data_IF_243302561557
#
_entry.id   IF_243302561557
#
_cell.length_a   1.000
_cell.length_b   1.000
_cell.length_c   1.000
_cell.angle_alpha   90.00
_cell.angle_beta   90.00
_cell.angle_gamma   90.00
#
_symmetry.space_group_name_H-M   'P 1'
#
loop_
_entity.id
_entity.type
_entity.pdbx_description
1 polymer ?
#
# COMPACT_ATOMS: atom_id res chain seq x y z
N UNK A 1 -16.20 10.10 -5.76
CA UNK A 1 -16.27 11.64 -6.51
C UNK A 1 -15.08 11.68 -8.12
N UNK A 2 -15.56 11.74 -8.99
CA UNK A 2 -15.30 11.66 -10.27
C UNK A 2 -15.80 12.24 -11.05
N UNK A 3 -15.14 13.01 -13.11
CA UNK A 3 -15.74 13.55 -13.53
C UNK A 3 -15.79 12.66 -14.65
N UNK A 4 -14.83 11.23 -14.83
CA UNK A 4 -14.58 9.97 -15.20
C UNK A 4 -14.72 8.70 -14.98
N UNK A 5 -16.32 8.03 -13.88
CA UNK A 5 -16.88 7.34 -14.00
C UNK A 5 -16.60 5.83 -14.47
N UNK A 6 -16.92 5.97 -15.60
CA UNK A 6 -16.57 4.55 -16.14
C UNK A 6 -14.91 4.55 -16.49
N UNK A 7 -13.66 5.36 -16.34
CA UNK A 7 -12.42 4.81 -16.03
C UNK A 7 -12.18 3.93 -14.93
N UNK A 8 -12.82 4.17 -13.70
CA UNK A 8 -13.10 4.17 -12.27
C UNK A 8 -13.40 2.63 -12.72
N UNK A 9 -14.78 2.62 -12.80
CA UNK A 9 -15.37 1.68 -12.97
C UNK A 9 -14.57 0.12 -13.90
N UNK A 10 -13.92 0.39 -14.85
CA UNK A 10 -13.16 -0.56 -16.00
C UNK A 10 -11.89 -1.07 -15.38
N UNK A 11 -11.37 -0.40 -14.44
CA UNK A 11 -10.45 -0.63 -13.67
C UNK A 11 -10.48 -1.60 -12.36
N UNK A 12 -11.76 -1.38 -11.73
CA UNK A 12 -12.05 -1.85 -10.25
C UNK A 12 -12.84 -3.18 -10.70
N UNK A 13 -13.24 -3.30 -11.71
CA UNK A 13 -14.00 -4.16 -12.09
C UNK A 13 -14.04 -5.45 -12.23
N UNK A 14 -12.29 -5.61 -12.67
CA UNK A 14 -11.63 -6.81 -13.37
C UNK A 14 -10.76 -7.42 -12.17
N UNK A 15 -10.68 -8.59 -12.40
CA UNK A 15 -9.51 -9.60 -11.61
C UNK A 15 -9.78 -9.65 -10.05
N UNK A 16 -9.11 -9.84 -9.00
CA UNK A 16 -9.26 -9.34 -7.99
C UNK A 16 -10.05 -8.67 -7.27
N UNK A 17 -10.22 -7.25 -7.34
CA UNK A 17 -11.00 -6.16 -7.17
C UNK A 17 -12.45 -6.62 -7.36
N UNK A 18 -12.61 -7.09 -8.60
CA UNK A 18 -14.23 -7.23 -9.19
C UNK A 18 -14.37 -8.22 -8.39
N UNK A 19 -13.81 -9.60 -8.30
CA UNK A 19 -14.53 -10.61 -7.34
C UNK A 19 -14.89 -10.38 -5.81
N UNK A 20 -13.81 -9.42 -5.39
CA UNK A 20 -14.30 -9.23 -3.78
C UNK A 20 -15.76 -7.91 -4.31
N UNK A 21 -15.93 -7.36 -5.08
CA UNK A 21 -17.17 -6.59 -4.88
C UNK A 21 -18.00 -7.46 -5.69
N UNK A 22 -18.31 -8.87 -6.08
CA UNK A 22 -18.82 -9.77 -6.37
C UNK A 22 -19.21 -10.91 -5.03
N UNK A 23 -18.52 -10.57 -4.48
CA UNK A 23 -18.90 -11.52 -3.18
C UNK A 23 -19.38 -10.98 -1.80
N UNK A 24 -19.45 -9.76 -2.31
CA UNK A 24 -19.88 -8.22 -1.05
C UNK A 24 -18.79 -8.14 -0.12
N UNK A 25 -17.38 -8.22 -0.57
CA UNK A 25 -16.23 -7.99 0.84
C UNK A 25 -16.27 -6.40 0.56
N UNK A 26 -15.79 -5.63 -0.55
CA UNK A 26 -16.19 -4.67 -0.73
C UNK A 26 -17.34 -3.88 -1.72
N UNK A 27 -17.51 -2.69 -1.59
CA UNK A 27 -18.25 -2.12 -2.23
C UNK A 27 -17.54 -0.44 -2.71
N UNK A 28 -17.57 -0.72 -4.44
CA UNK A 28 -17.12 0.83 -5.11
C UNK A 28 -18.22 1.35 -5.75
N UNK A 29 -18.69 2.85 -4.71
CA UNK A 29 -19.73 3.60 -5.52
C UNK A 29 -19.07 4.52 -6.74
N UNK A 30 -19.01 4.79 -7.66
CA UNK A 30 -18.76 5.74 -8.56
C UNK A 30 -19.78 6.92 -8.95
N UNK A 31 -19.31 8.08 -8.30
CA UNK A 31 -20.39 9.26 -7.97
C UNK A 31 -19.70 9.99 -9.09
N UNK A 32 -20.35 10.71 -10.35
CA UNK A 32 -19.92 11.63 -11.65
C UNK A 32 -20.59 12.89 -11.08
N UNK A 33 -19.35 13.80 -10.38
CA UNK A 33 -19.70 15.13 -10.39
C UNK A 33 -20.42 16.08 -11.25
N UNK A 34 -20.21 15.86 -12.34
CA UNK A 34 -21.25 16.27 -13.12
C UNK A 34 -22.56 16.45 -13.07
N UNK A 35 -23.65 15.32 -12.49
CA UNK A 35 -24.78 14.97 -12.30
C UNK A 35 -25.32 15.81 -11.14
N UNK A 36 -24.58 16.43 -10.12
CA UNK A 36 -24.57 17.54 -9.29
C UNK A 36 -24.33 18.93 -9.49
N UNK A 37 -24.07 19.25 -10.98
CA UNK A 37 -23.64 20.28 -11.24
C UNK A 37 -24.84 21.19 -11.49
N UNK A 38 -25.63 22.42 -10.95
CA UNK A 38 -26.75 23.37 -11.15
C UNK A 38 -26.92 24.18 -12.45
N UNK A 39 -25.37 23.84 -13.35
CA UNK A 39 -25.28 24.93 -14.63
C UNK A 39 -26.06 24.19 -15.62
N UNK A 40 -26.79 25.16 -16.54
CA UNK A 40 -27.22 24.29 -17.54
C UNK A 40 -26.92 23.29 -18.84
N UNK A 41 -25.63 23.73 -18.77
CA UNK A 41 -24.86 22.81 -19.17
C UNK A 41 -23.83 21.48 -18.90
N UNK A 42 -23.99 21.68 -17.70
CA UNK A 42 -23.49 20.96 -16.29
C UNK A 42 -22.01 21.11 -16.28
N UNK A 43 -21.24 22.20 -16.46
CA UNK A 43 -20.06 22.94 -16.00
C UNK A 43 -19.79 22.49 -14.78
N UNK A 44 -18.58 22.20 -14.47
CA UNK A 44 -17.62 21.66 -12.87
C UNK A 44 -16.76 22.37 -12.90
N UNK A 45 -16.24 23.35 -13.61
CA UNK A 45 -14.76 24.45 -13.64
C UNK A 45 -14.90 25.65 -14.12
N UNK A 46 -14.43 26.71 -13.67
CA UNK A 46 -14.51 27.46 -13.88
C UNK A 46 -12.77 28.00 -14.46
N UNK A 47 -12.81 29.68 -14.93
CA UNK A 47 -11.23 30.47 -14.95
C UNK A 47 -10.79 30.76 -13.45
N UNK A 48 -9.64 30.48 -12.91
CA UNK A 48 -8.92 30.91 -11.49
C UNK A 48 -9.01 31.76 -11.35
N UNK A 49 -9.17 32.42 -9.87
CA UNK A 49 -9.19 34.12 -9.61
C UNK A 49 -7.75 34.38 -9.65
N UNK A 50 -7.93 35.49 -9.85
CA UNK A 50 -6.12 36.13 -10.10
C UNK A 50 -5.41 35.66 -11.47
N UNK A 51 -6.57 34.76 -12.62
CA UNK A 51 -5.82 34.79 -13.33
C UNK A 51 -4.87 33.56 -14.11
N UNK A 52 -4.40 33.03 -14.88
CA UNK A 52 -3.37 32.24 -15.26
C UNK A 52 -3.73 30.91 -16.70
N UNK A 53 -3.44 30.39 -16.84
CA UNK A 53 -3.69 29.11 -17.96
C UNK A 53 -4.43 28.39 -16.78
N UNK A 54 -5.51 27.68 -17.94
CA UNK A 54 -6.45 26.38 -17.35
C UNK A 54 -7.47 26.54 -16.87
N UNK A 55 -8.29 25.83 -15.83
CA UNK A 55 -9.69 26.13 -15.21
C UNK A 55 -9.41 25.30 -13.91
N UNK A 56 -10.11 25.52 -13.04
CA UNK A 56 -10.53 24.97 -11.96
C UNK A 56 -11.90 24.23 -11.52
N UNK A 57 -12.08 23.13 -10.76
CA UNK A 57 -13.19 22.49 -10.57
C UNK A 57 -13.75 23.49 -9.36
N UNK A 58 -14.96 23.72 -9.56
CA UNK A 58 -15.97 24.50 -8.38
C UNK A 58 -16.57 23.95 -7.57
N UNK A 59 -16.69 24.32 -6.24
CA UNK A 59 -16.81 24.08 -4.87
C UNK A 59 -18.15 23.04 -5.24
N UNK A 60 -19.50 24.15 -5.67
CA UNK A 60 -20.72 23.65 -5.31
C UNK A 60 -21.13 22.17 -6.13
N UNK A 61 -20.83 21.56 -7.23
CA UNK A 61 -20.92 20.13 -7.89
C UNK A 61 -20.37 19.15 -6.97
N UNK A 62 -19.20 19.64 -6.36
CA UNK A 62 -18.21 18.43 -5.98
C UNK A 62 -18.90 18.62 -4.08
N UNK A 63 -19.13 19.58 -3.34
CA UNK A 63 -19.62 19.68 -1.98
C UNK A 63 -21.34 19.15 -2.51
N UNK A 64 -22.07 19.46 -3.37
CA UNK A 64 -23.58 19.05 -3.10
C UNK A 64 -23.31 17.48 -3.18
N UNK A 65 -22.22 16.65 -4.56
CA UNK A 65 -22.09 15.19 -5.05
C UNK A 65 -21.24 14.37 -3.48
N UNK A 66 -20.56 15.43 -2.44
CA UNK A 66 -20.53 15.02 -1.19
C UNK A 66 -21.28 14.61 -0.23
N UNK A 67 -22.14 15.90 -0.42
CA UNK A 67 -23.25 15.39 0.59
C UNK A 67 -24.54 14.21 0.00
N UNK A 68 -24.50 14.01 -0.62
CA UNK A 68 -25.57 13.11 -1.47
C UNK A 68 -24.80 11.52 -0.82
N UNK A 69 -23.38 11.19 -0.97
CA UNK A 69 -22.72 10.37 -0.51
C UNK A 69 -22.87 10.05 1.09
N UNK A 70 -22.71 11.26 1.79
CA UNK A 70 -22.75 10.90 2.99
C UNK A 70 -24.02 11.00 3.74
N UNK A 71 -25.14 11.13 3.17
CA UNK A 71 -25.93 11.05 3.83
C UNK A 71 -26.47 9.75 3.79
N UNK A 72 -26.43 8.52 3.53
CA UNK A 72 -26.62 7.00 3.42
C UNK A 72 -25.46 6.40 4.29
N UNK A 73 -24.29 6.93 4.48
CA UNK A 73 -23.38 6.92 5.99
C UNK A 73 -24.01 6.60 7.39
N UNK A 74 -23.67 5.52 7.62
CA UNK A 74 -24.58 5.35 9.14
C UNK A 74 -23.62 6.52 9.74
N UNK A 75 -23.45 7.03 11.07
CA UNK A 75 -22.69 8.12 12.04
C UNK A 75 -22.04 7.63 12.61
N UNK A 76 -21.99 6.12 12.90
CA UNK A 76 -21.22 5.39 13.52
C UNK A 76 -19.85 4.96 13.00
N UNK A 77 -20.08 4.65 11.68
CA UNK A 77 -19.00 4.65 10.51
C UNK A 77 -17.97 5.29 10.65
N UNK A 78 -16.56 4.94 10.50
CA UNK A 78 -15.56 5.50 10.11
C UNK A 78 -15.40 6.04 8.95
N UNK A 79 -15.36 7.68 8.36
CA UNK A 79 -14.85 7.64 6.90
C UNK A 79 -13.67 8.51 7.06
N UNK A 80 -13.37 8.68 5.74
CA UNK A 80 -12.22 9.59 5.57
C UNK A 80 -12.74 9.59 4.06
N UNK A 81 -12.40 11.09 4.00
CA UNK A 81 -12.33 11.84 2.68
C UNK A 81 -10.55 12.07 2.30
N UNK A 82 -10.37 11.43 0.98
CA UNK A 82 -9.27 11.71 0.54
C UNK A 82 -9.59 12.29 -0.82
N UNK A 83 -8.44 13.60 -0.99
CA UNK A 83 -7.74 14.09 -2.32
C UNK A 83 -6.66 13.52 -3.14
N UNK A 84 -6.90 13.24 -4.03
CA UNK A 84 -5.82 12.69 -4.49
C UNK A 84 -5.16 13.97 -5.31
N UNK A 85 -3.95 14.18 -4.93
CA UNK A 85 -3.14 15.58 -4.95
C UNK A 85 -1.64 15.17 -4.99
N UNK A 86 -0.48 16.01 -6.09
CA UNK A 86 0.98 15.95 -5.41
C UNK A 86 1.19 16.56 -4.49
N UNK A 87 0.31 17.51 -3.39
CA UNK A 87 1.01 18.62 -2.61
C UNK A 87 0.64 17.14 -1.52
N UNK A 88 -0.25 16.13 -1.66
CA UNK A 88 -0.24 15.31 -0.44
C UNK A 88 0.76 14.37 0.11
N UNK A 89 0.61 13.57 1.23
CA UNK A 89 2.33 12.34 1.92
C UNK A 89 1.88 11.60 0.60
N UNK A 90 3.20 10.73 0.39
CA UNK A 90 3.28 9.80 -0.20
C UNK A 90 2.58 8.49 0.42
N UNK A 91 1.36 7.75 -0.51
CA UNK A 91 0.94 6.52 -0.20
C UNK A 91 2.44 5.71 -0.45
N UNK A 92 1.88 4.69 1.17
CA UNK A 92 3.37 3.85 1.66
C UNK A 92 1.91 2.79 1.89
N UNK A 93 2.54 1.98 2.39
CA UNK A 93 2.26 0.28 2.98
C UNK A 93 1.62 0.26 4.15
N UNK A 94 1.85 1.04 4.99
CA UNK A 94 1.50 2.18 6.02
C UNK A 94 0.11 2.36 6.26
N UNK A 95 0.55 3.45 5.57
CA UNK A 95 -0.90 4.53 5.16
C UNK A 95 -1.88 3.27 4.25
N UNK A 96 -1.83 2.16 3.76
CA UNK A 96 -2.79 1.28 3.36
C UNK A 96 -3.60 0.50 4.18
N UNK A 97 -2.70 0.12 5.30
CA UNK A 97 -3.17 -0.36 6.45
C UNK A 97 -3.61 0.11 7.17
N UNK A 98 -3.40 1.61 7.74
CA UNK A 98 -4.06 2.89 8.09
C UNK A 98 -5.40 2.60 7.53
N UNK A 99 -5.79 2.75 6.44
CA UNK A 99 -7.09 3.36 5.97
C UNK A 99 -8.09 1.87 5.30
N UNK A 100 -7.06 1.06 5.58
CA UNK A 100 -7.75 -0.47 5.89
C UNK A 100 -9.03 -0.58 7.06
N UNK A 101 -8.30 0.36 8.06
CA UNK A 101 -9.33 0.55 8.81
C UNK A 101 -10.55 1.38 9.30
N UNK A 102 -10.71 1.78 7.94
CA UNK A 102 -12.28 2.30 7.94
C UNK A 102 -13.15 1.62 7.38
N UNK A 103 -14.74 1.99 7.70
CA UNK A 103 -15.60 1.63 7.18
C UNK A 103 -15.97 2.40 5.40
N UNK A 104 -15.60 3.46 5.61
CA UNK A 104 -15.58 4.09 4.44
C UNK A 104 -14.55 5.09 3.89
N UNK A 105 -14.22 5.12 2.57
CA UNK A 105 -13.06 5.56 2.13
C UNK A 105 -13.94 6.78 0.74
N UNK A 106 -13.48 7.88 1.12
CA UNK A 106 -14.55 8.67 -0.37
C UNK A 106 -13.13 9.60 -0.88
N UNK A 107 -12.97 9.03 -2.57
CA UNK A 107 -11.84 9.69 -2.70
C UNK A 107 -12.62 10.56 -3.39
N UNK A 108 -11.73 11.92 -3.90
CA UNK A 108 -12.07 13.12 -4.53
C UNK A 108 -10.97 13.06 -5.89
N UNK A 109 -11.02 12.80 -6.63
CA UNK A 109 -10.30 13.01 -8.06
C UNK A 109 -10.32 13.78 -8.90
N UNK A 110 -9.68 15.40 -8.44
CA UNK A 110 -9.18 16.05 -9.11
C UNK A 110 -8.83 16.09 -10.81
N UNK A 111 -9.35 17.38 -11.28
CA UNK A 111 -8.34 17.35 -13.05
C UNK A 111 -8.28 19.06 -13.18
N UNK A 112 -8.24 19.43 -14.36
CA UNK A 112 -6.97 20.32 -14.67
C UNK A 112 -6.23 20.96 -13.60
N UNK A 113 -6.48 22.40 -13.53
CA UNK A 113 -5.85 22.73 -12.77
C UNK A 113 -5.57 22.66 -11.49
N UNK A 114 -6.49 22.07 -10.85
CA UNK A 114 -6.88 21.12 -9.90
C UNK A 114 -8.12 21.72 -9.31
N UNK A 115 -8.62 21.78 -7.57
CA UNK A 115 -9.79 21.96 -7.12
C UNK A 115 -9.88 23.26 -6.31
N UNK A 116 -10.86 24.03 -6.34
CA UNK A 116 -10.93 24.91 -5.15
C UNK A 116 -10.92 24.94 -3.90
N UNK A 117 -9.79 25.73 -2.87
CA UNK A 117 -9.08 25.17 -1.95
C UNK A 117 -10.77 25.38 -0.40
N UNK A 118 -11.77 26.09 -1.53
CA UNK A 118 -12.84 26.15 -0.08
C UNK A 118 -13.42 24.86 -0.01
N UNK A 119 -13.86 23.91 -0.78
CA UNK A 119 -14.48 22.71 -1.01
C UNK A 119 -13.18 21.83 -0.58
N UNK A 120 -12.01 22.11 -0.93
CA UNK A 120 -10.88 21.24 -0.09
C UNK A 120 -11.26 21.06 1.68
N UNK A 121 -10.76 22.47 2.40
CA UNK A 121 -11.48 23.21 3.04
C UNK A 121 -12.01 22.50 4.16
N UNK A 122 -12.74 22.49 3.36
CA UNK A 122 -14.35 21.65 3.82
C UNK A 122 -15.11 20.48 3.97
N UNK A 123 -14.38 19.43 3.48
CA UNK A 123 -14.34 18.34 3.37
C UNK A 123 -13.24 17.13 3.29
N UNK A 124 -12.24 17.55 2.89
CA UNK A 124 -11.19 16.71 3.05
C UNK A 124 -10.70 16.55 4.32
N UNK A 125 -10.06 15.25 4.62
CA UNK A 125 -9.82 14.93 5.63
C UNK A 125 -7.99 15.04 5.50
N UNK A 126 -7.53 14.30 4.36
CA UNK A 126 -6.42 14.38 3.93
C UNK A 126 -5.93 14.42 2.74
N UNK A 127 -4.69 14.95 2.10
CA UNK A 127 -4.21 14.73 1.05
C UNK A 127 -3.54 13.52 0.73
N UNK A 128 -3.37 12.48 -0.69
CA UNK A 128 -2.54 11.75 -0.78
C UNK A 128 -1.42 11.46 -2.12
N UNK A 129 -0.58 11.75 -2.44
CA UNK A 129 0.27 11.69 -3.81
C UNK A 129 0.70 9.95 -3.85
N UNK A 130 0.76 9.55 -5.19
CA UNK A 130 1.36 8.11 -5.26
C UNK A 130 2.83 8.41 -5.67
N UNK A 131 3.41 9.93 -5.98
CA UNK A 131 4.90 9.73 -5.83
C UNK A 131 5.28 11.42 -6.65
N UNK A 132 6.48 11.52 -6.67
CA UNK A 132 6.66 12.59 -7.52
C UNK A 132 6.78 12.64 -9.21
N UNK A 133 5.52 12.51 -9.02
CA UNK A 133 5.03 13.35 -10.47
C UNK A 133 3.65 13.65 -11.05
N UNK A 134 3.21 14.14 -12.26
CA UNK A 134 1.96 14.39 -12.18
C UNK A 134 1.56 13.93 -13.78
N UNK A 135 -0.01 13.18 -12.94
CA UNK A 135 -0.58 12.43 -13.85
C UNK A 135 -1.83 13.37 -14.31
N UNK A 136 -3.10 12.95 -15.38
CA UNK A 136 -3.52 13.78 -15.85
C UNK A 136 -5.37 13.81 -15.06
N UNK A 137 -5.21 13.18 -14.18
CA UNK A 137 -6.67 13.27 -13.00
C UNK A 137 -6.55 12.55 -12.01
N UNK A 138 -6.98 12.30 -11.11
CA UNK A 138 -6.96 11.58 -9.72
C UNK A 138 -7.68 9.97 -9.68
N UNK A 139 -8.21 9.89 -11.00
CA UNK A 139 -8.85 8.81 -11.09
C UNK A 139 -8.02 7.21 -10.75
N UNK A 140 -6.64 7.90 -11.36
CA UNK A 140 -5.70 5.94 -11.89
C UNK A 140 -4.67 6.34 -10.00
N UNK A 141 -4.65 7.57 -9.69
CA UNK A 141 -4.22 7.37 -8.22
C UNK A 141 -5.30 6.97 -7.38
N UNK A 142 -6.29 7.19 -7.47
CA UNK A 142 -7.61 6.82 -6.63
C UNK A 142 -7.77 4.68 -6.92
N UNK A 143 -7.73 4.62 -8.03
CA UNK A 143 -7.21 3.12 -8.49
C UNK A 143 -6.34 2.56 -7.81
N UNK A 144 -4.96 2.94 -7.32
CA UNK A 144 -3.96 2.37 -7.11
C UNK A 144 -4.16 2.29 -5.85
N UNK A 145 -4.72 3.12 -4.95
CA UNK A 145 -4.90 3.16 -3.52
C UNK A 145 -6.47 2.24 -2.84
N UNK A 146 -7.30 2.38 -3.77
CA UNK A 146 -8.16 1.19 -3.66
C UNK A 146 -7.59 -0.29 -4.24
N UNK A 147 -6.49 -0.17 -4.59
CA UNK A 147 -6.80 -1.65 -5.35
C UNK A 147 -5.67 -2.31 -4.14
N UNK A 148 -4.57 -1.27 -3.38
CA UNK A 148 -3.93 -1.32 -2.60
C UNK A 148 -4.60 -1.59 -0.67
N UNK A 149 -5.43 -1.03 -0.69
CA UNK A 149 -6.07 -0.93 0.46
C UNK A 149 -7.31 -2.38 0.20
N UNK A 150 -8.03 -2.33 -0.85
CA UNK A 150 -9.19 -3.80 -0.77
C UNK A 150 -8.21 -4.57 -0.62
N UNK A 151 -6.78 -4.90 -1.15
CA UNK A 151 -6.59 -6.43 -0.27
C UNK A 151 -5.72 -6.84 0.85
N UNK A 152 -6.07 -5.66 1.55
CA UNK A 152 -5.83 -5.73 3.06
C UNK A 152 -7.13 -6.19 3.95
N UNK A 153 -8.25 -6.35 3.02
CA UNK A 153 -9.50 -6.46 4.20
C UNK A 153 -9.69 -7.97 4.04
N UNK A 154 -10.35 -8.34 5.16
CA UNK A 154 -10.42 -10.06 5.10
C UNK A 154 -11.50 -10.76 4.24
N UNK A 155 -10.46 -11.90 3.41
CA UNK A 155 -11.23 -12.60 2.62
C UNK A 155 -10.80 -12.26 0.96
N UNK A 156 -10.47 -11.24 0.97
CA UNK A 156 -10.18 -10.68 -0.51
C UNK A 156 -8.88 -11.12 -1.54
N UNK A 157 -8.12 -10.98 -0.40
CA UNK A 157 -7.35 -12.52 -0.17
C UNK A 157 -7.53 -14.04 -0.25
N UNK A 158 -6.44 -14.86 -0.37
CA UNK A 158 -6.97 -16.05 0.00
C UNK A 158 -6.24 -16.11 1.48
N UNK A 159 -5.58 -15.77 2.27
CA UNK A 159 -4.83 -15.58 3.36
C UNK A 159 -3.78 -14.27 3.71
N UNK A 160 -4.06 -13.44 5.13
CA UNK A 160 -2.90 -12.66 5.63
C UNK A 160 -1.65 -12.93 4.76
N UNK A 161 -0.85 -14.27 5.05
CA UNK A 161 0.16 -14.44 4.49
C UNK A 161 0.64 -13.85 3.30
N UNK A 162 -0.22 -13.81 2.25
CA UNK A 162 -0.26 -13.59 0.47
C UNK A 162 0.53 -11.93 0.70
N UNK A 163 0.06 -11.28 1.66
CA UNK A 163 0.49 -9.54 1.90
C UNK A 163 1.71 -9.67 2.63
N UNK A 164 1.90 -10.16 3.46
CA UNK A 164 2.61 -10.37 5.25
C UNK A 164 4.31 -10.40 4.58
N UNK A 165 4.19 -11.38 3.82
CA UNK A 165 5.73 -11.46 3.12
C UNK A 165 5.92 -11.12 1.61
N UNK A 166 5.39 -10.16 0.95
CA UNK A 166 5.63 -9.35 0.25
C UNK A 166 7.03 -8.42 0.12
N UNK A 167 6.99 -7.67 -0.82
CA UNK A 167 8.20 -6.58 -0.91
C UNK A 167 7.67 -5.37 -0.10
N UNK A 168 8.29 -4.92 0.56
CA UNK A 168 7.82 -3.39 1.61
C UNK A 168 6.73 -3.90 2.65
N UNK A 169 5.75 -5.09 2.48
CA UNK A 169 5.26 -5.12 4.04
C UNK A 169 6.54 -6.09 4.68
N UNK A 170 7.20 -6.76 4.47
CA UNK A 170 7.87 -7.41 5.27
C UNK A 170 9.59 -6.69 5.89
N UNK A 171 9.59 -5.29 5.01
CA UNK A 171 10.55 -4.83 5.42
C UNK A 171 11.57 -4.65 4.62
N UNK A 172 12.07 -5.55 3.60
CA UNK A 172 12.54 -6.11 2.30
C UNK A 172 11.96 -6.10 0.99
N UNK A 173 12.54 -6.08 0.20
CA UNK A 173 12.20 -6.61 -1.15
C UNK A 173 12.09 -8.54 -1.20
N UNK A 174 11.27 -8.65 -2.19
CA UNK A 174 11.33 -10.12 -2.00
C UNK A 174 12.10 -10.98 -2.96
N UNK A 175 13.08 -12.36 -2.85
CA UNK A 175 13.62 -12.93 -3.37
C UNK A 175 13.21 -13.10 -5.00
N UNK A 176 13.55 -13.82 -6.01
CA UNK A 176 13.51 -13.83 -7.40
C UNK A 176 12.58 -15.38 -7.30
N UNK A 177 11.81 -15.10 -8.28
CA UNK A 177 10.64 -16.33 -8.09
C UNK A 177 11.06 -17.09 -9.65
N UNK A 178 11.12 -18.49 -9.17
CA UNK A 178 11.21 -19.42 -10.31
C UNK A 178 10.09 -20.53 -10.68
N UNK A 179 10.03 -20.58 -11.51
CA UNK A 179 8.80 -21.67 -12.01
C UNK A 179 9.12 -22.62 -13.67
N UNK A 180 8.25 -23.49 -13.73
CA UNK A 180 8.96 -24.38 -14.93
C UNK A 180 8.89 -24.00 -16.60
N UNK A 181 9.85 -23.99 -17.26
CA UNK A 181 10.59 -25.12 -17.29
C UNK A 181 12.13 -25.02 -16.42
N UNK A 182 12.81 -26.02 -15.76
CA UNK A 182 13.66 -26.18 -15.18
C UNK A 182 15.00 -25.10 -15.34
N UNK A 183 15.42 -25.38 -16.71
CA UNK A 183 15.83 -24.41 -17.68
C UNK A 183 15.37 -23.78 -18.42
N UNK A 184 15.55 -22.33 -18.51
CA UNK A 184 15.09 -21.34 -20.16
C UNK A 184 16.36 -20.48 -20.63
N UNK A 185 16.95 -20.81 -21.87
CA UNK A 185 17.68 -20.11 -22.94
C UNK A 185 19.26 -20.02 -21.71
N UNK A 186 19.18 -21.27 -21.42
CA UNK A 186 20.61 -21.25 -20.89
C UNK A 186 20.74 -21.29 -19.41
N UNK A 187 19.98 -20.53 -18.84
CA UNK A 187 19.60 -20.59 -17.13
C UNK A 187 18.98 -21.42 -16.35
N UNK A 188 19.59 -21.88 -15.72
CA UNK A 188 18.85 -22.79 -14.41
C UNK A 188 18.05 -22.45 -13.36
N UNK A 189 16.85 -23.20 -12.73
CA UNK A 189 16.36 -23.03 -11.45
C UNK A 189 17.62 -22.93 -10.31
N UNK A 190 18.10 -22.35 -9.65
CA UNK A 190 19.09 -22.83 -8.76
C UNK A 190 18.45 -24.26 -7.91
N UNK A 191 19.47 -25.09 -7.95
CA UNK A 191 19.48 -26.22 -7.25
C UNK A 191 19.02 -26.61 -6.09
N UNK A 192 19.36 -25.39 -4.89
CA UNK A 192 18.68 -25.32 -3.35
C UNK A 192 17.31 -25.35 -3.47
N UNK A 193 16.62 -24.74 -4.34
CA UNK A 193 15.39 -24.71 -4.82
C UNK A 193 14.28 -25.85 -4.85
N UNK A 194 15.15 -26.92 -5.65
CA UNK A 194 15.12 -28.23 -6.26
C UNK A 194 15.27 -29.56 -5.13
N UNK A 195 15.99 -29.02 -4.43
CA UNK A 195 16.39 -29.94 -3.15
C UNK A 195 15.49 -30.52 -2.16
N UNK A 196 14.27 -29.57 -1.83
CA UNK A 196 12.94 -30.39 -0.89
C UNK A 196 13.61 -30.04 0.39
N UNK A 197 14.37 -29.19 0.67
CA UNK A 197 14.91 -28.67 2.08
C UNK A 197 14.72 -27.79 1.97
N UNK A 198 13.36 -27.31 2.83
CA UNK A 198 12.42 -25.99 3.59
C UNK A 198 13.69 -25.15 4.34
N UNK A 199 14.22 -25.84 5.23
CA UNK A 199 15.29 -25.03 6.13
C UNK A 199 16.31 -24.02 5.52
N UNK A 200 16.99 -24.56 4.24
CA UNK A 200 17.96 -24.21 3.49
C UNK A 200 17.23 -23.60 2.31
N UNK A 201 15.91 -23.72 2.06
CA UNK A 201 15.10 -22.98 0.61
C UNK A 201 15.16 -21.54 1.61
N UNK A 202 14.63 -21.39 2.67
CA UNK A 202 14.17 -20.39 3.07
C UNK A 202 15.36 -19.24 3.63
N UNK A 203 16.13 -19.97 3.84
CA UNK A 203 17.72 -18.96 4.46
C UNK A 203 18.30 -18.57 3.11
N UNK A 204 18.38 -19.58 1.77
CA UNK A 204 18.84 -18.88 0.70
C UNK A 204 17.47 -18.03 0.37
N UNK A 205 16.60 -17.87 0.54
CA UNK A 205 15.25 -16.80 0.18
C UNK A 205 15.51 -15.95 0.82
N UNK A 206 15.74 -16.01 1.97
CA UNK A 206 15.89 -14.61 2.78
C UNK A 206 17.60 -13.97 2.36
N UNK A 207 18.87 -14.74 1.85
CA UNK A 207 20.41 -14.28 1.57
C UNK A 207 19.54 -13.50 0.27
N UNK A 208 18.93 -14.17 -0.87
CA UNK A 208 18.63 -13.38 -1.79
C UNK A 208 17.66 -11.74 -1.85
N UNK A 209 16.57 -12.28 -1.28
CA UNK A 209 15.66 -10.98 -0.91
C UNK A 209 16.79 -9.88 0.05
N UNK A 210 17.78 -10.44 0.49
CA UNK A 210 18.58 -9.04 1.76
C UNK A 210 19.25 -8.52 0.23
N UNK A 211 19.91 -9.36 -0.55
CA UNK A 211 20.89 -9.28 -1.92
C UNK A 211 20.39 -7.89 -2.24
N UNK A 212 19.07 -8.29 -2.97
CA UNK A 212 18.19 -7.55 -4.16
C UNK A 212 18.18 -6.54 -3.58
N UNK A 213 17.62 -6.05 -1.83
CA UNK A 213 17.25 -4.93 -1.39
C UNK A 213 18.39 -4.15 -1.25
N UNK A 214 19.68 -4.86 -0.78
CA UNK A 214 20.83 -3.40 -0.57
C UNK A 214 21.06 -3.06 -2.07
N UNK A 215 21.48 -3.61 -3.14
CA UNK A 215 21.50 -3.38 -4.27
C UNK A 215 20.32 -2.01 -4.72
N UNK A 216 19.26 -2.29 -4.37
CA UNK A 216 17.90 -1.57 -5.23
C UNK A 216 17.68 -0.47 -4.59
N UNK A 217 17.34 -0.86 -2.81
CA UNK A 217 16.47 -0.56 -2.07
C UNK A 217 17.38 -0.36 -0.61
N UNK A 218 18.45 0.38 -0.59
CA UNK A 218 19.20 0.19 0.77
C UNK A 218 19.05 0.56 2.18
N UNK A 219 17.99 1.87 1.51
CA UNK A 219 16.80 2.52 2.77
C UNK A 219 16.00 1.31 3.09
N UNK A 220 15.76 0.42 2.67
CA UNK A 220 14.88 -0.29 3.54
C UNK A 220 15.30 -1.53 4.48
N UNK A 221 16.85 -2.21 4.37
CA UNK A 221 17.94 -2.58 5.08
C UNK A 221 18.15 -1.76 6.38
N UNK A 222 18.31 0.02 6.00
CA UNK A 222 18.68 0.35 7.07
C UNK A 222 17.64 1.02 7.80
N UNK A 223 16.38 0.69 7.63
CA UNK A 223 15.00 1.08 8.54
C UNK A 223 14.78 -0.39 9.20
N UNK A 224 15.26 -1.51 8.43
CA UNK A 224 14.57 -2.95 9.04
C UNK A 224 15.93 -3.64 9.38
N UNK A 225 16.74 -3.23 10.20
CA UNK A 225 18.12 -4.36 10.11
C UNK A 225 18.11 -5.56 10.72
N UNK A 226 17.09 -5.78 11.53
CA UNK A 226 16.59 -7.20 12.16
C UNK A 226 16.42 -8.42 11.10
N UNK A 227 15.99 -7.92 9.94
CA UNK A 227 15.86 -8.80 8.77
C UNK A 227 16.98 -9.71 8.39
N UNK A 228 18.13 -9.38 9.00
CA UNK A 228 19.79 -9.84 8.84
C UNK A 228 19.85 -10.74 9.41
N UNK A 229 19.21 -10.56 10.81
CA UNK A 229 19.98 -11.32 12.00
C UNK A 229 19.70 -13.32 11.62
N UNK A 230 18.95 -13.63 11.17
CA UNK A 230 19.27 -15.25 10.88
C UNK A 230 20.17 -15.74 9.64
N UNK A 231 20.91 -14.41 9.21
CA UNK A 231 21.73 -14.76 8.16
C UNK A 231 23.41 -14.52 8.85
N UNK A 232 23.10 -14.11 9.78
CA UNK A 232 24.06 -13.33 11.05
C UNK A 232 24.85 -14.71 11.40
N UNK A 233 26.40 -14.66 11.37
CA UNK A 233 26.39 -16.39 12.51
C UNK A 233 26.46 -16.10 13.88
N UNK A 234 25.42 -17.25 14.58
CA UNK A 234 25.07 -17.70 15.67
C UNK A 234 27.13 -17.29 16.55
N UNK A 235 26.37 -16.49 17.39
CA UNK A 235 27.80 -16.23 18.66
C UNK A 235 28.47 -17.73 19.08
N UNK A 236 29.66 -18.00 18.79
CA UNK A 236 30.02 -18.97 19.55
C UNK A 236 29.78 -19.20 20.88
N UNK A 237 29.25 -20.16 21.60
CA UNK A 237 28.92 -20.43 22.62
C UNK A 237 30.44 -20.29 23.31
N UNK A 238 30.46 -19.48 24.55
CA UNK A 238 31.90 -19.26 25.17
C UNK A 238 31.75 -20.74 25.95
N UNK A 239 32.67 -21.40 25.28
CA UNK A 239 33.07 -22.82 26.03
C UNK A 239 33.37 -22.32 27.62
N UNK A 240 32.26 -22.87 28.47
CA UNK A 240 32.78 -22.70 30.06
C UNK A 240 33.87 -23.54 30.22
N UNK A 241 35.02 -23.12 30.49
CA UNK A 241 36.16 -23.82 30.94
C UNK A 241 36.08 -24.50 32.36
N UNK A 242 36.32 -25.80 32.13
CA UNK A 242 35.94 -26.45 33.35
C UNK A 242 36.82 -26.55 34.67
N UNK A 243 37.69 -26.33 34.06
CA UNK A 243 38.87 -25.65 34.80
C UNK A 243 38.50 -24.14 36.30
N UNK A 244 37.16 -23.55 35.80
CA UNK A 244 36.64 -22.74 36.73
C UNK A 244 36.16 -23.69 38.14
N UNK A 245 35.32 -24.66 38.11
CA UNK A 245 34.92 -25.63 39.23
C UNK A 245 35.49 -26.23 39.63
N UNK A 246 37.31 -26.58 39.51
CA UNK A 246 37.57 -27.21 40.70
C UNK A 246 37.95 -26.65 41.36
N UNK A 247 38.62 -25.27 41.14
CA UNK A 247 39.75 -24.08 41.79
C UNK A 247 38.47 -24.08 43.25
N UNK A 248 37.42 -23.93 43.34
CA UNK A 248 36.62 -23.69 44.08
C UNK A 248 35.80 -25.34 45.18
N UNK A 249 35.98 -26.31 44.96
CA UNK A 249 35.87 -27.79 45.38
C UNK A 249 37.43 -27.96 46.87
N UNK A 250 38.31 -27.30 46.58
CA UNK A 250 39.89 -27.76 47.15
C UNK A 250 40.17 -26.27 48.54
N UNK A 251 38.84 -25.39 48.46
CA UNK A 251 38.93 -24.78 49.61
C UNK A 251 38.06 -24.47 50.69
N UNK A 252 37.20 -26.09 50.59
CA UNK A 252 36.30 -26.16 51.83
C UNK A 252 36.08 -27.34 52.77
N UNK A 253 37.51 -27.94 52.27
CA UNK A 253 38.25 -28.60 53.66
C UNK A 253 39.61 -28.35 54.22
N UNK A 254 39.30 -27.04 54.58
CA UNK A 254 40.20 -26.79 56.10
C UNK A 254 39.38 -25.68 57.05
N UNK A 255 38.78 -26.67 57.96
CA UNK A 255 38.14 -25.66 59.15
C UNK A 255 37.31 -26.69 59.67
#
# INVERSE_FOLDING_TARGET
>A
MTLFPDMVRGVLSESIIGRAQSDGLIEVGCHNIRDYSTDKHRKTDDTPYGGGVGMVMTCQPIYDCYLDIVKDIPKENKKRVIYMSPKGAIFSHDKAMELSGYDNLIFLCGHYEGVDQRVIDEIVDEEISIGDYVVTGGEIPACIVVDAVSRLIDGVLASSECYEGESVASGILEYPQYTKPREFMGREVPEILLSGDHKKIDLWRLGAAVEITRERRPDLLEAHPEVMLPLMPKPKKKRRSKRAEESFASQTEDK
#
